data_IF_292151890578
#
_entry.id   IF_292151890578
#
_cell.length_a   1.000
_cell.length_b   1.000
_cell.length_c   1.000
_cell.angle_alpha   90.00
_cell.angle_beta   90.00
_cell.angle_gamma   90.00
#
_symmetry.space_group_name_H-M   'P 1'
#
loop_
_entity.id
_entity.type
_entity.pdbx_description
1 polymer ?
#
# COMPACT_ATOMS: atom_id res chain seq x y z
N UNK A 1 5.42 4.33 28.44
CA UNK A 1 4.49 3.06 27.76
C UNK A 1 3.10 2.53 28.33
N UNK A 2 2.40 3.13 27.41
CA UNK A 2 1.14 2.55 28.09
C UNK A 2 0.20 1.64 26.81
N UNK A 3 -0.16 0.09 27.18
CA UNK A 3 -1.01 -0.16 26.26
C UNK A 3 -2.36 -0.65 26.80
N UNK A 4 -3.07 0.12 25.65
CA UNK A 4 -4.20 -0.13 25.52
C UNK A 4 -5.24 -1.16 24.40
N UNK A 5 -5.53 -2.41 24.78
CA UNK A 5 -6.66 -3.28 24.33
C UNK A 5 -7.55 -2.45 23.71
N UNK A 6 -7.68 -2.33 22.60
CA UNK A 6 -9.74 -2.39 21.96
C UNK A 6 -9.40 -3.50 20.75
N UNK A 7 -10.67 -4.19 21.19
CA UNK A 7 -11.37 -5.02 20.20
C UNK A 7 -11.22 -4.96 18.66
N UNK A 8 -10.89 -5.95 17.94
CA UNK A 8 -10.46 -6.65 16.86
C UNK A 8 -11.83 -6.21 15.98
N UNK A 9 -11.51 -4.53 15.30
CA UNK A 9 -12.50 -4.15 14.43
C UNK A 9 -12.00 -2.65 13.61
N UNK A 10 -11.19 -2.13 14.90
CA UNK A 10 -10.45 -0.83 14.18
C UNK A 10 -9.45 -0.15 14.89
N UNK A 11 -8.03 -0.20 14.27
CA UNK A 11 -7.27 0.79 15.06
C UNK A 11 -7.65 2.48 15.14
N UNK A 12 -7.62 2.64 15.86
CA UNK A 12 -7.77 4.14 16.42
C UNK A 12 -6.33 4.35 16.95
N UNK A 13 -5.24 5.17 15.98
CA UNK A 13 -4.40 5.17 16.36
C UNK A 13 -4.69 7.09 17.45
N UNK A 14 -4.47 6.52 18.43
CA UNK A 14 -4.56 7.32 20.23
C UNK A 14 -3.15 8.50 19.42
N UNK A 15 -3.30 9.74 18.41
CA UNK A 15 -2.26 10.64 19.65
C UNK A 15 -2.62 11.89 19.36
N UNK A 16 -2.44 13.02 20.02
CA UNK A 16 -3.44 13.96 20.26
C UNK A 16 -2.46 15.15 19.37
N UNK A 17 -2.97 15.72 18.10
CA UNK A 17 -2.25 16.76 17.65
C UNK A 17 -3.66 16.46 16.29
N UNK A 18 -3.85 17.83 15.71
CA UNK A 18 -5.29 17.65 15.03
C UNK A 18 -4.61 16.37 13.71
N UNK A 19 -5.30 15.56 13.61
CA UNK A 19 -5.07 14.61 12.43
C UNK A 19 -5.72 15.38 11.61
N UNK A 20 -5.27 16.56 10.40
CA UNK A 20 -6.30 16.35 8.87
C UNK A 20 -6.55 15.39 8.48
N UNK A 21 -8.02 15.15 8.05
CA UNK A 21 -8.23 14.23 7.19
C UNK A 21 -7.58 13.49 6.15
N UNK A 22 -7.33 12.26 6.05
CA UNK A 22 -5.99 11.88 5.16
C UNK A 22 -6.12 12.73 4.20
N UNK A 23 -5.49 13.19 2.97
CA UNK A 23 -5.98 13.42 1.82
C UNK A 23 -6.41 12.58 0.93
N UNK A 24 -7.66 12.78 0.12
CA UNK A 24 -8.25 11.74 -0.47
C UNK A 24 -7.77 12.26 -1.99
N UNK A 25 -6.84 11.30 -2.14
CA UNK A 25 -6.29 10.77 -4.11
C UNK A 25 -7.26 10.52 -4.96
N UNK A 26 -6.87 11.91 -5.77
CA UNK A 26 -7.98 11.61 -7.12
C UNK A 26 -7.79 10.64 -8.02
N UNK A 27 -8.15 9.60 -8.88
CA UNK A 27 -7.83 8.60 -9.65
C UNK A 27 -6.65 8.64 -10.47
N UNK A 28 -6.22 9.90 -11.11
CA UNK A 28 -5.06 9.93 -11.68
C UNK A 28 -3.86 9.51 -10.93
N UNK A 29 -4.22 9.90 -9.12
CA UNK A 29 -2.78 9.99 -8.24
C UNK A 29 -2.77 8.43 -7.90
N UNK A 30 -4.25 8.05 -8.02
CA UNK A 30 -4.65 6.53 -7.61
C UNK A 30 -3.65 5.30 -8.83
N UNK A 31 -3.89 5.81 -9.87
CA UNK A 31 -3.64 5.07 -11.34
C UNK A 31 -2.06 5.52 -11.03
N UNK A 32 -1.41 6.59 -10.69
CA UNK A 32 0.12 7.06 -10.63
C UNK A 32 0.78 6.15 -9.40
N UNK A 33 -0.09 5.69 -8.56
CA UNK A 33 1.13 5.15 -7.33
C UNK A 33 1.03 3.02 -8.06
N UNK A 34 -0.53 3.51 -8.82
CA UNK A 34 -0.86 1.50 -8.72
C UNK A 34 0.59 1.06 -10.27
N UNK A 35 0.70 2.17 -11.20
CA UNK A 35 1.53 1.98 -12.09
C UNK A 35 3.09 2.13 -11.42
N UNK A 36 3.17 2.94 -10.52
CA UNK A 36 5.13 2.64 -9.76
C UNK A 36 5.21 1.20 -9.09
N UNK A 37 3.87 0.71 -8.65
CA UNK A 37 3.98 -0.75 -8.08
C UNK A 37 4.09 -1.66 -8.95
N UNK A 38 3.14 -1.88 -9.91
CA UNK A 38 3.61 -2.52 -11.18
C UNK A 38 5.10 -2.79 -11.68
N UNK A 39 5.69 -1.00 -12.01
CA UNK A 39 6.83 -1.38 -13.01
C UNK A 39 7.84 -1.75 -11.86
N UNK A 40 7.55 -1.42 -10.71
CA UNK A 40 8.96 -1.77 -9.33
C UNK A 40 8.88 -2.97 -9.21
N UNK A 41 8.02 -3.99 -9.46
CA UNK A 41 7.68 -4.91 -8.56
C UNK A 41 7.65 -6.02 -10.24
N UNK A 42 7.88 -5.54 -11.19
CA UNK A 42 7.91 -6.62 -11.88
C UNK A 42 9.59 -8.01 -12.25
N UNK A 43 10.09 -7.27 -11.81
CA UNK A 43 11.57 -8.35 -12.01
C UNK A 43 11.90 -8.30 -10.52
N UNK A 44 10.90 -8.82 -9.59
CA UNK A 44 11.52 -8.54 -8.01
C UNK A 44 11.69 -9.79 -7.98
N UNK A 45 12.47 -10.16 -6.88
CA UNK A 45 13.12 -11.16 -6.27
C UNK A 45 12.82 -11.43 -4.41
N UNK A 46 12.68 -9.92 -4.06
CA UNK A 46 12.88 -9.94 -2.01
C UNK A 46 12.00 -8.73 -2.24
N UNK A 47 11.04 -8.53 -0.78
CA UNK A 47 10.54 -8.06 -0.65
C UNK A 47 10.92 -6.29 -0.30
N UNK A 48 10.36 -5.51 -0.71
CA UNK A 48 11.38 -3.85 -0.75
C UNK A 48 11.06 -3.61 1.11
N UNK A 49 12.12 -2.62 1.39
CA UNK A 49 12.09 -1.71 2.33
C UNK A 49 11.85 -0.43 2.16
N UNK A 50 10.30 -0.82 2.86
CA UNK A 50 9.38 0.17 2.63
C UNK A 50 9.23 1.98 2.72
N UNK A 51 10.62 2.23 3.82
CA UNK A 51 10.81 3.21 3.94
C UNK A 51 11.43 4.09 2.53
N UNK A 52 12.31 3.08 2.37
CA UNK A 52 13.68 3.46 0.50
C UNK A 52 12.43 3.64 -0.21
N UNK A 53 11.47 2.82 -0.54
CA UNK A 53 10.91 2.75 -1.56
C UNK A 53 9.49 3.67 -1.56
N UNK A 54 9.14 4.32 -0.22
CA UNK A 54 8.32 5.58 -0.42
C UNK A 54 9.25 6.93 -0.60
N UNK A 55 10.62 6.93 -0.42
CA UNK A 55 11.74 7.78 -0.78
C UNK A 55 12.20 7.89 -2.07
N UNK A 56 11.47 6.95 -2.64
CA UNK A 56 11.81 6.06 -4.13
C UNK A 56 10.85 7.39 -4.83
N UNK A 57 9.20 6.81 -4.55
CA UNK A 57 8.37 7.56 -5.54
C UNK A 57 8.35 9.45 -5.73
N UNK A 58 8.97 9.66 -4.46
CA UNK A 58 8.95 11.21 -4.07
C UNK A 58 9.90 11.84 -5.03
N UNK A 59 11.07 10.83 -5.09
CA UNK A 59 12.02 11.32 -6.24
C UNK A 59 11.39 11.18 -7.67
N UNK A 60 10.71 9.96 -8.22
CA UNK A 60 10.60 9.67 -9.28
C UNK A 60 9.59 10.64 -9.51
N UNK A 61 8.54 11.18 -8.56
CA UNK A 61 7.28 11.86 -9.09
C UNK A 61 7.73 13.01 -8.15
N UNK A 62 7.04 14.49 -8.89
CA UNK A 62 6.92 15.28 -8.28
C UNK A 62 5.43 15.59 -7.57
N UNK A 63 5.66 15.45 -6.26
CA UNK A 63 4.45 15.51 -5.26
C UNK A 63 4.27 16.20 -4.39
N UNK A 64 3.45 16.98 -4.33
CA UNK A 64 2.87 17.53 -2.91
C UNK A 64 2.67 16.88 -1.80
N UNK A 65 2.37 15.28 -1.83
CA UNK A 65 1.94 14.57 -0.53
C UNK A 65 2.87 14.55 0.37
N UNK A 66 2.62 14.87 1.39
CA UNK A 66 4.01 14.42 2.84
C UNK A 66 4.25 13.62 2.66
N UNK A 67 5.98 12.93 3.22
CA UNK A 67 6.06 11.74 3.59
C UNK A 67 5.01 10.76 4.49
N UNK A 68 4.68 11.35 5.88
CA UNK A 68 3.49 10.57 6.16
C UNK A 68 2.47 10.05 5.44
N UNK A 69 1.92 10.90 5.08
CA UNK A 69 0.99 10.83 4.32
C UNK A 69 0.66 9.67 2.85
N UNK A 70 2.14 10.28 2.96
CA UNK A 70 2.27 8.77 1.66
C UNK A 70 2.36 7.18 2.44
N UNK A 71 2.54 7.01 3.28
CA UNK A 71 2.70 6.03 4.24
C UNK A 71 1.63 5.31 4.38
N UNK A 72 0.88 6.09 4.93
CA UNK A 72 -0.46 5.88 4.95
C UNK A 72 -1.52 5.46 3.90
N UNK A 73 -1.10 6.25 2.96
CA UNK A 73 -1.85 5.89 1.42
C UNK A 73 -1.07 4.84 0.64
N UNK A 74 -0.15 4.28 0.64
CA UNK A 74 0.52 3.31 0.18
C UNK A 74 0.08 1.92 1.12
N UNK A 75 -0.09 1.91 2.60
CA UNK A 75 -0.24 0.86 3.02
C UNK A 75 -2.08 0.55 2.53
N UNK A 76 -2.92 1.87 2.60
CA UNK A 76 -4.27 1.83 2.08
C UNK A 76 -4.49 1.47 0.53
N UNK A 77 -3.34 1.58 -0.24
CA UNK A 77 -3.51 1.07 -1.50
C UNK A 77 -3.09 0.01 -1.96
N UNK A 78 -1.93 -0.48 -1.35
CA UNK A 78 -1.39 -2.08 -1.51
C UNK A 78 -2.07 -2.97 -0.92
N UNK A 79 -3.37 -2.79 -0.23
CA UNK A 79 -4.35 -3.70 0.00
C UNK A 79 -5.25 -4.06 -1.57
N UNK A 80 -5.58 -3.20 -1.46
CA UNK A 80 -6.61 -3.09 -2.97
C UNK A 80 -5.82 -4.02 -4.05
N UNK A 81 -4.85 -4.23 -4.15
CA UNK A 81 -3.76 -4.73 -5.36
C UNK A 81 -4.56 -6.07 -6.09
N UNK A 82 -5.12 -6.74 -4.97
CA UNK A 82 -5.66 -8.02 -5.50
C UNK A 82 -7.23 -7.71 -6.92
N UNK A 83 -7.63 -6.05 -6.34
CA UNK A 83 -9.12 -5.81 -7.60
C UNK A 83 -8.64 -5.25 -8.66
N UNK A 84 -7.29 -4.93 -8.76
CA UNK A 84 -6.74 -4.69 -9.74
C UNK A 84 -6.60 -5.37 -11.08
N UNK A 85 -7.68 -5.62 -11.49
CA UNK A 85 -7.90 -6.55 -13.10
C UNK A 85 -7.62 -5.99 -13.84
N UNK A 86 -6.86 -5.08 -14.32
CA UNK A 86 -5.90 -4.66 -15.17
C UNK A 86 -4.68 -4.59 -15.25
N UNK A 87 -3.98 -5.19 -14.25
CA UNK A 87 -2.89 -5.88 -13.84
C UNK A 87 -2.86 -7.69 -14.36
N UNK A 88 -2.06 -7.97 -14.86
CA UNK A 88 -2.00 -9.73 -15.06
C UNK A 88 -1.75 -10.35 -13.62
N UNK A 89 -2.26 -11.38 -13.68
CA UNK A 89 -2.33 -12.46 -11.80
C UNK A 89 -1.11 -12.69 -11.86
N UNK A 90 -0.03 -13.00 -12.11
CA UNK A 90 1.46 -12.70 -12.05
C UNK A 90 2.03 -11.44 -11.59
N UNK A 91 1.91 -10.37 -11.86
CA UNK A 91 2.37 -8.99 -11.25
C UNK A 91 1.79 -8.84 -10.12
N UNK A 92 -0.25 -8.63 -10.14
CA UNK A 92 -0.42 -8.73 -8.96
C UNK A 92 -0.10 -9.32 -7.65
N UNK A 93 0.12 -10.69 -8.11
CA UNK A 93 1.24 -11.14 -7.12
C UNK A 93 3.00 -10.71 -6.56
N UNK A 94 3.30 -10.74 -7.75
CA UNK A 94 4.57 -9.94 -7.74
C UNK A 94 4.47 -8.45 -6.72
N UNK A 95 3.49 -7.52 -7.27
CA UNK A 95 3.06 -6.48 -6.68
C UNK A 95 3.14 -6.68 -4.97
N UNK A 96 2.17 -7.75 -4.92
CA UNK A 96 1.59 -8.15 -3.22
C UNK A 96 3.18 -8.68 -2.62
N UNK A 97 3.90 -9.39 -3.18
CA UNK A 97 5.07 -9.76 -2.47
C UNK A 97 5.68 -8.85 -1.90
N UNK A 98 6.69 -8.35 -3.41
CA UNK A 98 7.14 -6.86 -2.96
C UNK A 98 6.85 -5.92 -2.35
N UNK A 99 5.38 -5.36 -1.77
CA UNK A 99 5.11 -4.73 -0.94
C UNK A 99 4.44 -5.60 0.54
N UNK A 100 4.95 -6.26 0.53
CA UNK A 100 4.75 -7.23 2.26
C UNK A 100 2.84 -7.01 2.58
N UNK A 101 2.07 -7.12 1.30
CA UNK A 101 1.04 -7.25 1.65
C UNK A 101 0.19 -8.56 2.07
N UNK A 102 -0.33 -8.32 3.26
CA UNK A 102 -0.95 -9.90 4.20
C UNK A 102 -2.12 -10.36 2.58
N UNK A 103 -2.01 -11.80 2.57
CA UNK A 103 -2.61 -11.92 1.89
C UNK A 103 -4.13 -11.98 2.19
N UNK A 104 -4.99 -11.60 1.55
CA UNK A 104 -6.51 -11.57 1.93
C UNK A 104 -7.04 -13.77 2.03
N UNK A 105 -7.57 -14.00 3.44
CA UNK A 105 -8.21 -15.31 3.21
C UNK A 105 -8.90 -15.39 1.62
N UNK A 106 -9.75 -14.90 1.65
CA UNK A 106 -10.50 -15.07 0.57
C UNK A 106 -9.90 -15.08 -0.68
N UNK A 107 -8.74 -14.56 -0.98
CA UNK A 107 -7.85 -14.67 -1.99
C UNK A 107 -6.94 -16.09 -1.87
N UNK A 108 -6.86 -16.41 -1.22
CA UNK A 108 -5.92 -18.01 -1.12
C UNK A 108 -7.06 -19.07 -1.79
N UNK A 109 -8.36 -18.54 -1.41
CA UNK A 109 -9.07 -19.69 -2.09
C UNK A 109 -9.22 -20.02 -3.66
N UNK A 110 -9.12 -18.92 -4.47
CA UNK A 110 -8.28 -18.59 -5.66
C UNK A 110 -7.22 -19.68 -6.26
N UNK A 111 -6.37 -19.80 -5.54
CA UNK A 111 -5.29 -20.69 -5.91
C UNK A 111 -5.28 -22.32 -5.31
N UNK A 112 -6.55 -22.70 -4.92
CA UNK A 112 -6.40 -23.90 -4.30
C UNK A 112 -7.33 -24.68 -5.30
N UNK A 113 -7.85 -23.68 -6.67
CA UNK A 113 -8.41 -24.37 -8.27
C UNK A 113 -7.32 -24.55 -9.10
#
# INVERSE_FOLDING_TARGET
>A
MSFCQSNRASWKFCNSEATSMPRQLNEEEEARIFKFFAEESENVTSPFELNSFYSKFRKKYTTDIGYNDLKVIFFKLRLKIHEKNEYGMDLRVRMMFALRVPVNPEFLVVLVN
#
